data_IF_711659666427
#
_entry.id   IF_711659666427
#
_cell.length_a   1.000
_cell.length_b   1.000
_cell.length_c   1.000
_cell.angle_alpha   90.00
_cell.angle_beta   90.00
_cell.angle_gamma   90.00
#
_symmetry.space_group_name_H-M   'P 1'
#
loop_
_entity.id
_entity.type
_entity.pdbx_description
1 polymer ?
#
# COMPACT_ATOMS: atom_id res chain seq x y z
N UNK A 1 -16.54 -18.48 5.63
CA UNK A 1 -16.72 -18.04 4.49
C UNK A 1 -17.31 -17.21 4.25
N UNK A 2 -17.12 -15.98 2.93
CA UNK A 2 -17.69 -14.92 2.64
C UNK A 2 -19.39 -14.72 2.61
N UNK A 3 -20.02 -13.86 2.60
CA UNK A 3 -21.93 -13.96 2.67
C UNK A 3 -21.51 -13.12 1.46
N UNK A 4 -22.77 -14.05 0.93
CA UNK A 4 -23.62 -13.95 -0.96
C UNK A 4 -23.37 -11.93 -1.32
N UNK A 5 -23.80 -11.24 -0.26
CA UNK A 5 -24.06 -9.84 -0.52
C UNK A 5 -22.40 -9.43 -0.36
N UNK A 6 -21.61 -9.71 -0.12
CA UNK A 6 -20.03 -8.94 -0.18
C UNK A 6 -19.46 -9.49 -1.51
N UNK A 7 -20.06 -10.88 -2.00
CA UNK A 7 -19.35 -11.32 -3.15
C UNK A 7 -19.85 -10.49 -4.35
N UNK A 8 -21.27 -10.43 -4.20
CA UNK A 8 -22.26 -9.31 -4.98
C UNK A 8 -21.82 -8.14 -5.00
N UNK A 9 -21.46 -8.01 -3.72
CA UNK A 9 -20.90 -6.24 -4.20
C UNK A 9 -19.38 -6.07 -4.62
N UNK A 10 -18.52 -6.99 -4.27
CA UNK A 10 -17.36 -6.79 -5.17
C UNK A 10 -16.93 -7.21 -6.42
N UNK A 11 -18.27 -8.46 -6.71
CA UNK A 11 -18.73 -8.68 -8.48
C UNK A 11 -19.37 -7.14 -9.09
N UNK A 12 -19.47 -6.94 -8.57
CA UNK A 12 -20.42 -5.01 -8.77
C UNK A 12 -19.40 -4.12 -9.00
N UNK A 13 -18.38 -4.08 -8.37
CA UNK A 13 -17.44 -3.25 -8.63
C UNK A 13 -16.92 -2.50 -7.23
N UNK A 14 -17.27 -3.17 -6.34
CA UNK A 14 -16.91 -2.52 -4.49
C UNK A 14 -15.68 -2.92 -4.33
N UNK A 15 -14.48 -1.64 -4.07
CA UNK A 15 -13.18 -2.06 -4.35
C UNK A 15 -13.38 -2.41 -2.68
N UNK A 16 -13.72 -1.99 -1.54
CA UNK A 16 -13.87 -2.36 -0.21
C UNK A 16 -14.46 -3.39 -0.06
N UNK A 17 -15.25 -3.85 -0.69
CA UNK A 17 -16.06 -5.25 -0.92
C UNK A 17 -14.75 -6.32 -1.52
N UNK A 18 -14.11 -5.86 -2.40
CA UNK A 18 -13.08 -6.51 -3.19
C UNK A 18 -12.00 -6.81 -1.95
N UNK A 19 -11.23 -5.67 -1.15
CA UNK A 19 -10.57 -5.47 -0.30
C UNK A 19 -10.89 -6.88 0.99
N UNK A 20 -12.09 -6.53 1.33
CA UNK A 20 -12.89 -7.52 2.27
C UNK A 20 -12.56 -9.31 2.47
N UNK A 21 -13.10 -9.31 0.71
CA UNK A 21 -12.86 -11.40 0.28
C UNK A 21 -11.44 -11.16 0.27
N UNK A 22 -10.69 -10.49 -0.13
CA UNK A 22 -8.96 -10.80 -0.49
C UNK A 22 -8.52 -10.56 1.27
N UNK A 23 -9.23 -10.03 1.67
CA UNK A 23 -8.29 -10.43 3.20
C UNK A 23 -8.96 -11.35 4.24
N UNK A 24 -10.69 -12.05 3.95
CA UNK A 24 -11.31 -12.92 4.50
C UNK A 24 -10.74 -14.40 3.46
N UNK A 25 -10.00 -13.87 2.52
CA UNK A 25 -9.88 -15.50 1.88
C UNK A 25 -8.07 -15.77 2.06
N UNK A 26 -7.48 -14.73 2.71
CA UNK A 26 -6.57 -15.07 2.91
C UNK A 26 -5.87 -16.36 4.06
N UNK A 27 -4.73 -17.16 3.65
CA UNK A 27 -4.34 -18.16 4.35
C UNK A 27 -4.34 -17.91 5.96
N UNK A 28 -4.73 -18.90 6.79
CA UNK A 28 -4.69 -18.62 8.32
C UNK A 28 -4.42 -20.18 8.49
N UNK A 29 -3.31 -20.33 9.68
CA UNK A 29 -2.76 -21.64 9.90
C UNK A 29 -3.93 -21.55 11.26
N UNK A 30 -4.56 -22.10 11.86
CA UNK A 30 -5.08 -22.33 13.16
C UNK A 30 -4.89 -24.09 13.85
N UNK A 31 -4.16 -23.92 14.82
CA UNK A 31 -4.24 -25.55 15.36
C UNK A 31 -3.77 -27.14 14.54
N UNK A 32 -2.77 -26.48 13.44
CA UNK A 32 -2.42 -27.25 12.15
C UNK A 32 -3.82 -27.60 11.07
N UNK A 33 -4.68 -26.15 11.18
CA UNK A 33 -5.70 -26.42 9.84
C UNK A 33 -5.50 -25.04 9.51
N UNK A 34 -5.60 -25.62 7.93
CA UNK A 34 -5.39 -24.17 6.94
C UNK A 34 -6.79 -23.85 6.43
N UNK A 35 -6.83 -22.63 6.77
CA UNK A 35 -7.87 -21.95 6.54
C UNK A 35 -7.92 -20.76 5.86
N UNK A 36 -8.82 -20.36 4.60
CA UNK A 36 -8.73 -19.80 3.74
C UNK A 36 -8.61 -20.24 2.17
N UNK A 37 -7.85 -19.06 1.33
CA UNK A 37 -7.93 -19.64 -0.23
C UNK A 37 -7.05 -18.80 -0.65
N UNK A 38 -5.45 -18.95 -1.08
CA UNK A 38 -4.78 -18.07 -1.93
C UNK A 38 -4.89 -17.62 -2.94
N UNK A 39 -5.15 -18.85 -3.72
CA UNK A 39 -5.72 -17.98 -5.16
C UNK A 39 -6.72 -17.30 -4.89
N UNK A 40 -7.80 -17.20 -4.34
CA UNK A 40 -8.79 -15.93 -4.48
C UNK A 40 -8.73 -14.85 -3.52
N UNK A 41 -7.78 -15.29 -2.69
CA UNK A 41 -7.31 -13.93 -2.13
C UNK A 41 -6.69 -12.88 -2.79
N UNK A 42 -5.34 -13.75 -3.68
CA UNK A 42 -4.52 -13.01 -5.00
C UNK A 42 -5.91 -12.44 -5.91
N UNK A 43 -6.86 -13.18 -6.26
CA UNK A 43 -7.66 -12.58 -7.25
C UNK A 43 -7.98 -11.47 -6.72
N UNK A 44 -8.98 -11.56 -6.09
CA UNK A 44 -9.74 -10.08 -5.38
C UNK A 44 -8.33 -9.01 -4.72
N UNK A 45 -7.49 -9.29 -4.49
CA UNK A 45 -6.60 -8.30 -4.58
C UNK A 45 -6.24 -7.88 -6.02
N UNK A 46 -5.67 -8.52 -6.89
CA UNK A 46 -5.56 -7.79 -8.29
C UNK A 46 -6.56 -6.84 -8.66
N UNK A 47 -7.59 -7.46 -8.34
CA UNK A 47 -8.83 -6.78 -8.77
C UNK A 47 -9.06 -5.16 -8.46
N UNK A 48 -9.23 -5.43 -7.06
CA UNK A 48 -8.75 -4.31 -6.30
C UNK A 48 -7.75 -3.15 -6.51
N UNK A 49 -6.18 -3.76 -7.07
CA UNK A 49 -5.66 -3.02 -7.55
C UNK A 49 -5.46 -2.51 -8.60
N UNK A 50 -6.16 -3.49 -9.64
CA UNK A 50 -6.83 -2.90 -11.30
C UNK A 50 -7.40 -1.43 -11.12
N UNK A 51 -8.52 -1.94 -10.32
CA UNK A 51 -9.03 -0.19 -9.82
C UNK A 51 -9.02 0.74 -9.37
N UNK A 52 -7.11 0.76 -9.16
CA UNK A 52 -6.16 1.75 -8.03
C UNK A 52 -6.71 2.28 -6.74
N UNK A 53 -6.79 1.02 -6.08
CA UNK A 53 -7.27 1.14 -4.48
C UNK A 53 -6.23 1.12 -3.81
N UNK A 54 -5.79 1.97 -3.31
CA UNK A 54 -4.41 1.95 -2.31
C UNK A 54 -4.47 0.95 -1.47
N UNK A 55 -5.69 1.28 -0.05
CA UNK A 55 -5.52 0.41 0.78
C UNK A 55 -5.52 -0.82 0.31
N UNK A 56 -6.25 -1.65 -0.42
CA UNK A 56 -5.88 -3.01 -1.11
C UNK A 56 -4.56 -3.14 -1.95
N UNK A 57 -4.30 -2.41 -2.96
CA UNK A 57 -2.76 -2.75 -3.31
C UNK A 57 -2.16 -2.60 -1.78
N UNK A 58 -1.85 -1.54 -0.50
CA UNK A 58 -1.53 -2.10 0.11
C UNK A 58 -1.26 -3.11 1.20
N UNK A 59 -2.73 -3.79 1.31
CA UNK A 59 -2.61 -5.04 1.96
C UNK A 59 -2.40 -6.41 1.36
N UNK A 60 -2.53 -6.06 0.22
CA UNK A 60 -1.95 -7.24 -0.80
C UNK A 60 -0.23 -7.23 -1.07
N UNK A 61 0.34 -5.95 -0.54
CA UNK A 61 2.17 -5.95 -0.54
C UNK A 61 2.38 -6.78 0.64
N UNK A 62 1.82 -6.32 1.86
CA UNK A 62 2.10 -6.57 2.85
C UNK A 62 1.45 -8.04 3.23
N UNK A 63 -0.13 -8.64 2.70
CA UNK A 63 0.29 -10.30 1.85
C UNK A 63 1.36 -10.86 1.90
N UNK A 64 1.67 -10.44 0.24
CA UNK A 64 2.46 -11.22 -0.57
C UNK A 64 3.62 -11.17 0.23
N UNK A 65 4.50 -9.99 0.86
CA UNK A 65 5.29 -10.22 1.56
C UNK A 65 5.35 -11.52 2.98
N UNK A 66 4.51 -11.46 3.63
CA UNK A 66 4.41 -12.61 4.25
C UNK A 66 4.52 -13.40 4.11
N UNK A 67 3.68 -13.73 2.54
CA UNK A 67 3.81 -15.29 1.90
C UNK A 67 5.13 -15.40 1.69
N UNK A 68 6.37 -14.38 1.13
CA UNK A 68 7.33 -14.57 0.95
C UNK A 68 8.50 -15.14 2.08
N UNK A 69 8.38 -14.76 3.43
CA UNK A 69 9.02 -14.57 4.52
C UNK A 69 8.49 -16.08 4.85
N UNK A 70 7.21 -16.82 4.32
CA UNK A 70 7.20 -18.06 5.10
C UNK A 70 7.33 -19.15 3.42
N UNK A 71 8.55 -18.27 2.71
CA UNK A 71 8.80 -18.98 1.59
C UNK A 71 8.10 -19.17 0.29
N UNK A 72 7.16 -18.53 0.08
CA UNK A 72 6.43 -18.59 -0.96
C UNK A 72 6.59 -17.10 -1.82
N UNK A 73 7.26 -16.61 -2.57
CA UNK A 73 7.58 -15.28 -3.41
C UNK A 73 6.44 -15.01 -4.17
N UNK A 74 5.61 -15.91 -4.43
CA UNK A 74 5.23 -15.71 -6.29
C UNK A 74 4.90 -14.64 -6.29
N UNK A 75 3.78 -13.93 -5.73
CA UNK A 75 2.82 -12.98 -5.76
C UNK A 75 3.72 -11.26 -5.74
N UNK A 76 5.23 -11.02 -4.49
CA UNK A 76 5.65 -10.04 -3.84
C UNK A 76 5.86 -9.21 -5.33
N UNK A 77 6.45 -9.09 -6.26
CA UNK A 77 6.88 -8.43 -7.43
C UNK A 77 5.74 -7.40 -8.07
N UNK A 78 4.72 -8.59 -7.92
CA UNK A 78 3.05 -7.98 -8.55
C UNK A 78 2.78 -6.96 -7.46
N UNK A 79 2.67 -7.33 -6.49
CA UNK A 79 2.22 -6.27 -5.40
C UNK A 79 2.86 -5.48 -5.15
N UNK A 80 4.37 -5.44 -5.37
CA UNK A 80 5.16 -4.50 -4.96
C UNK A 80 4.67 -3.22 -6.66
N UNK A 81 4.69 -3.55 -7.49
CA UNK A 81 3.79 -2.62 -9.07
C UNK A 81 3.00 -2.07 -8.15
N UNK A 82 1.80 -3.00 -7.45
CA UNK A 82 0.62 -2.35 -6.89
C UNK A 82 0.72 -1.37 -6.00
N UNK A 83 1.78 -1.80 -5.20
CA UNK A 83 2.20 -0.50 -4.30
C UNK A 83 2.93 0.95 -4.59
N UNK A 84 3.84 0.70 -6.09
CA UNK A 84 4.34 1.55 -6.54
C UNK A 84 3.68 2.61 -7.41
N UNK A 85 2.66 1.74 -7.97
CA UNK A 85 1.33 2.57 -8.43
C UNK A 85 0.30 3.34 -7.71
N UNK A 86 0.35 2.92 -6.14
CA UNK A 86 -0.46 3.86 -5.21
C UNK A 86 0.57 4.85 -4.38
N UNK A 87 2.24 4.88 -4.60
CA UNK A 87 2.92 5.79 -3.86
C UNK A 87 2.88 7.08 -5.27
N UNK A 88 2.41 6.88 -6.67
CA UNK A 88 2.52 7.37 -7.50
C UNK A 88 1.92 8.19 -7.71
N UNK A 89 0.40 7.57 -7.28
CA UNK A 89 -0.98 8.58 -6.83
C UNK A 89 -1.06 9.59 -5.50
N UNK A 90 0.36 9.53 -4.89
CA UNK A 90 0.44 9.96 -3.51
C UNK A 90 -0.69 9.54 -2.51
N UNK A 91 -0.96 8.13 -2.40
CA UNK A 91 -1.72 7.50 -1.25
C UNK A 91 -0.75 7.45 0.09
N UNK A 92 -1.18 8.13 0.73
CA UNK A 92 -0.51 7.90 2.24
C UNK A 92 -0.23 6.52 2.41
N UNK A 93 -0.96 6.03 3.31
CA UNK A 93 -0.97 4.32 3.90
C UNK A 93 0.40 4.13 2.77
N UNK A 94 0.37 3.76 1.25
CA UNK A 94 1.11 3.54 0.42
C UNK A 94 2.79 4.02 0.56
N UNK A 95 2.77 5.37 0.63
CA UNK A 95 4.05 6.53 0.58
C UNK A 95 4.45 5.54 2.04
N UNK A 96 4.30 5.35 3.09
CA UNK A 96 4.68 4.93 4.16
C UNK A 96 5.22 3.46 4.46
N UNK A 97 4.47 2.39 3.46
CA UNK A 97 4.63 1.27 3.63
C UNK A 97 5.88 0.86 2.59
N UNK A 98 5.93 2.28 1.84
CA UNK A 98 6.76 1.90 0.56
C UNK A 98 8.48 2.62 0.96
N UNK A 99 8.77 3.39 1.96
CA UNK A 99 9.36 3.92 2.40
C UNK A 99 9.80 2.84 3.55
N UNK A 100 9.20 2.53 4.41
CA UNK A 100 9.49 1.51 5.29
C UNK A 100 10.15 -0.10 4.72
N UNK A 101 9.93 -0.45 3.34
CA UNK A 101 10.34 -1.08 2.25
C UNK A 101 11.62 -0.66 2.23
N UNK A 102 11.30 0.13 1.38
CA UNK A 102 13.17 0.82 1.01
C UNK A 102 14.38 0.78 2.09
N UNK A 103 13.65 1.67 2.95
CA UNK A 103 14.77 2.07 4.25
C UNK A 103 14.99 0.74 4.99
N UNK A 104 14.21 0.40 5.24
CA UNK A 104 14.33 -1.24 6.32
C UNK A 104 14.60 -2.52 5.88
N UNK A 105 13.65 -2.44 4.75
CA UNK A 105 14.02 -4.12 4.25
C UNK A 105 14.89 -3.82 3.20
N UNK A 106 14.70 -3.36 2.05
CA UNK A 106 15.57 -3.13 0.63
C UNK A 106 17.45 -2.48 1.21
N UNK A 107 17.30 -1.89 2.26
CA UNK A 107 18.60 -1.01 2.44
C UNK A 107 18.48 0.15 1.22
N UNK A 108 17.65 0.60 0.32
CA UNK A 108 17.06 1.62 -0.33
C UNK A 108 17.23 2.97 0.53
N UNK A 109 17.98 3.97 1.36
CA UNK A 109 18.47 4.85 2.11
C UNK A 109 17.79 5.41 1.42
N UNK A 110 17.94 6.24 -0.02
CA UNK A 110 18.16 7.51 -0.92
C UNK A 110 16.55 6.61 -1.21
N UNK A 111 15.92 6.18 -1.03
CA UNK A 111 14.51 6.01 -1.94
C UNK A 111 13.37 6.13 -0.60
N UNK A 112 13.93 5.33 0.83
CA UNK A 112 13.58 5.62 1.83
C UNK A 112 13.36 7.01 2.23
N UNK A 113 14.22 7.56 2.29
CA UNK A 113 15.15 9.35 2.18
C UNK A 113 13.59 10.15 1.37
N UNK A 114 13.93 9.87 0.34
CA UNK A 114 12.75 10.88 -0.59
C UNK A 114 11.01 10.46 -0.29
N UNK A 115 11.27 9.52 0.10
CA UNK A 115 9.26 9.06 0.63
C UNK A 115 8.78 9.47 1.65
N UNK A 116 9.75 9.48 3.27
CA UNK A 116 9.53 10.63 4.23
C UNK A 116 9.72 11.64 3.65
N UNK A 117 10.80 12.20 3.15
CA UNK A 117 10.45 13.94 2.84
C UNK A 117 9.30 14.32 2.44
N UNK A 118 8.05 13.18 1.54
CA UNK A 118 7.39 14.20 1.20
C UNK A 118 6.17 14.28 2.14
N UNK A 119 6.41 14.28 3.19
CA UNK A 119 5.63 14.22 4.25
C UNK A 119 5.58 16.10 4.74
N UNK A 120 6.86 15.87 4.79
CA UNK A 120 7.78 17.54 5.30
C UNK A 120 6.54 18.61 5.45
N UNK A 121 5.49 18.96 5.08
CA UNK A 121 4.62 20.15 4.89
C UNK A 121 3.41 19.40 5.62
N UNK A 122 2.42 18.15 5.50
CA UNK A 122 1.71 17.79 6.16
C UNK A 122 1.60 17.00 7.21
N UNK A 123 2.97 16.09 7.63
CA UNK A 123 3.00 15.57 8.65
C UNK A 123 4.41 15.16 8.90
N UNK A 124 5.00 15.94 9.88
CA UNK A 124 6.35 16.37 10.20
C UNK A 124 7.18 14.93 10.69
N UNK A 125 6.40 14.35 11.60
CA UNK A 125 6.31 13.10 12.18
C UNK A 125 6.51 12.31 11.35
N UNK A 126 6.16 11.97 10.21
CA UNK A 126 6.88 10.85 9.65
C UNK A 126 8.12 11.08 8.76
N UNK A 127 8.06 12.71 8.33
CA UNK A 127 8.82 13.37 7.73
C UNK A 127 10.32 13.30 8.43
N UNK A 128 10.10 13.16 9.84
CA UNK A 128 11.92 12.98 10.55
C UNK A 128 12.18 11.68 11.03
N UNK A 129 11.24 10.74 10.11
CA UNK A 129 11.72 8.97 9.93
C UNK A 129 13.53 9.00 8.95
N UNK A 130 13.44 9.94 8.09
CA UNK A 130 14.36 9.56 7.19
C UNK A 130 15.94 10.27 7.52
N UNK A 131 15.78 10.61 8.61
CA UNK A 131 17.11 11.31 9.79
C UNK A 131 17.41 10.27 10.31
N UNK A 132 16.72 8.98 10.45
CA UNK A 132 16.96 7.58 11.35
C UNK A 132 18.14 6.84 10.91
N UNK A 133 18.71 7.11 9.47
CA UNK A 133 19.17 6.40 8.16
C UNK A 133 19.95 7.61 7.25
N UNK A 134 20.25 8.58 7.95
CA UNK A 134 21.05 9.81 6.85
C UNK A 134 22.44 9.34 7.19
N UNK A 135 22.63 8.98 7.97
CA UNK A 135 24.15 8.65 8.13
C UNK A 135 24.64 7.21 6.70
N UNK A 136 23.47 6.55 6.62
CA UNK A 136 24.15 5.81 5.32
C UNK A 136 24.38 6.41 3.87
N UNK A 137 24.02 8.08 3.86
CA UNK A 137 23.80 8.66 2.70
C UNK A 137 25.32 9.17 2.93
N UNK A 138 25.74 10.13 1.41
CA UNK A 138 26.36 11.31 1.26
C UNK A 138 25.31 12.50 1.12
N UNK A 139 25.93 13.49 1.61
CA UNK A 139 25.20 14.79 1.71
C UNK A 139 24.46 14.89 0.03
N UNK A 140 25.60 14.58 -0.91
CA UNK A 140 24.76 14.97 -2.48
C UNK A 140 23.37 13.94 -3.01
N UNK A 141 23.56 12.70 -2.30
CA UNK A 141 22.57 12.14 -1.79
C UNK A 141 20.65 12.44 -1.11
N UNK A 142 21.49 13.20 0.01
CA UNK A 142 20.39 13.92 0.93
C UNK A 142 20.01 15.22 -0.12
N UNK A 143 20.87 16.07 -0.09
CA UNK A 143 20.65 17.18 -1.04
C UNK A 143 19.82 16.48 -2.40
N UNK A 144 19.99 16.01 -3.27
CA UNK A 144 18.89 15.49 -4.09
C UNK A 144 17.60 14.39 -3.81
N UNK A 145 17.71 13.67 -3.30
CA UNK A 145 16.01 13.53 -2.40
C UNK A 145 15.46 14.47 -1.80
N UNK A 146 16.11 15.06 -0.89
CA UNK A 146 15.02 16.46 -0.74
C UNK A 146 14.66 17.20 -1.86
N UNK A 147 15.33 17.74 -2.90
CA UNK A 147 15.09 18.20 -4.12
C UNK A 147 14.14 17.81 -4.75
N UNK A 148 14.14 16.11 -4.80
CA UNK A 148 13.11 15.52 -5.58
C UNK A 148 11.73 15.25 -4.40
N UNK A 149 12.03 15.89 -3.64
CA UNK A 149 10.65 15.57 -2.51
C UNK A 149 10.02 16.88 -2.44
N UNK A 150 10.56 17.62 -2.48
CA UNK A 150 10.48 19.48 -2.78
C UNK A 150 9.62 19.38 -4.13
N UNK A 151 10.17 19.14 -5.27
CA UNK A 151 9.74 19.01 -6.28
C UNK A 151 8.32 18.27 -6.52
N UNK A 152 8.45 16.83 -6.00
CA UNK A 152 7.07 16.39 -5.81
C UNK A 152 6.07 17.02 -5.16
N UNK A 153 6.12 17.25 -4.15
CA UNK A 153 5.17 18.40 -3.14
C UNK A 153 4.62 19.73 -4.29
N UNK A 154 5.38 19.99 -4.92
CA UNK A 154 4.85 21.37 -5.42
C UNK A 154 3.91 21.00 -6.67
N UNK A 155 4.17 19.95 -7.00
CA UNK A 155 3.06 19.35 -8.21
C UNK A 155 2.10 18.33 -7.99
N UNK A 156 2.19 17.55 -6.59
CA UNK A 156 1.49 16.65 -6.08
C UNK A 156 1.08 16.78 -4.29
N UNK A 157 -0.24 16.10 -4.45
CA UNK A 157 -0.62 16.09 -2.61
C UNK A 157 -0.55 15.00 -2.06
N UNK A 158 -0.63 14.73 -0.98
CA UNK A 158 -0.80 13.54 -0.14
C UNK A 158 -2.03 12.86 0.15
N UNK A 159 -2.73 11.77 -0.56
CA UNK A 159 -4.06 11.65 0.13
C UNK A 159 -4.15 10.58 0.95
N UNK A 160 -5.21 11.10 1.93
CA UNK A 160 -5.64 10.25 2.89
C UNK A 160 -7.24 9.46 2.52
N UNK A 161 -7.46 8.45 2.89
CA UNK A 161 -8.11 7.51 2.84
C UNK A 161 -9.83 8.17 2.35
N UNK A 162 -10.31 8.97 2.75
CA UNK A 162 -11.03 9.77 2.02
C UNK A 162 -11.19 10.17 0.67
N UNK A 163 -10.20 10.61 0.30
CA UNK A 163 -9.92 11.58 -0.84
C UNK A 163 -9.93 10.45 -2.26
N UNK A 164 -9.41 9.09 -1.95
CA UNK A 164 -9.58 7.62 -3.12
C UNK A 164 -11.37 7.69 -3.10
N UNK A 165 -12.34 7.71 -1.94
CA UNK A 165 -13.37 7.72 -2.46
C UNK A 165 -13.96 8.72 -2.69
N UNK A 166 -13.26 9.90 -3.07
CA UNK A 166 -14.05 10.56 -3.91
C UNK A 166 -13.70 10.88 -5.37
N UNK A 167 -12.60 9.94 -5.74
CA UNK A 167 -11.56 9.64 -6.48
C UNK A 167 -12.54 8.21 -7.81
N UNK A 168 -13.26 7.59 -6.71
CA UNK A 168 -13.87 6.19 -7.57
C UNK A 168 -15.46 7.12 -6.65
N UNK A 169 -16.11 6.58 -8.10
CA UNK A 169 -17.49 6.65 -8.05
C UNK A 169 -17.92 4.97 -7.66
N UNK A 170 -18.09 4.72 -6.04
CA UNK A 170 -17.90 3.79 -5.49
C UNK A 170 -19.44 4.20 -4.94
N UNK A 171 -20.70 2.97 -4.93
CA UNK A 171 -21.88 3.48 -4.69
C UNK A 171 -22.15 2.82 -3.25
N UNK A 172 -21.34 2.40 -2.95
CA UNK A 172 -21.69 1.57 -1.15
C UNK A 172 -20.86 2.82 -0.53
N UNK A 173 -20.05 3.60 -0.31
CA UNK A 173 -20.34 4.71 0.49
C UNK A 173 -20.76 4.48 1.91
N UNK A 174 -20.82 4.25 3.26
CA UNK A 174 -21.74 4.78 4.12
C UNK A 174 -21.92 5.95 4.36
N UNK A 175 -23.67 6.52 3.87
CA UNK A 175 -23.54 8.19 4.08
C UNK A 175 -23.46 8.26 5.53
N UNK A 176 -22.20 8.45 5.64
CA UNK A 176 -21.98 9.25 7.26
C UNK A 176 -22.79 9.98 7.74
N UNK A 177 -24.01 10.11 8.29
CA UNK A 177 -25.14 11.38 9.04
C UNK A 177 -23.85 11.49 10.04
#
# INVERSE_FOLDING_TARGET
PPSAELIAAAEAGDVEAMRQLANLYRPTEALGVQYGNLEQAVFWYRKACEAGYANAQVDFYEFARLEADMGNPAYLDEAIVCLEDAIRQGHRSAILAGAFRAAFIEQDYKTGFFLYALFEDTEPHYAEQRWSFADQLTQAEIDEAEQAAAEWRAANTIKDYNDFFAEVDSPFRPVTE
#
